data_IF_404391271528
#
_entry.id   IF_404391271528
#
_cell.length_a   1.000
_cell.length_b   1.000
_cell.length_c   1.000
_cell.angle_alpha   90.00
_cell.angle_beta   90.00
_cell.angle_gamma   90.00
#
_symmetry.space_group_name_H-M   'P 1'
#
loop_
_entity.id
_entity.type
_entity.pdbx_description
1 polymer ?
#
# COMPACT_ATOMS: atom_id res chain seq x y z
N UNK A 1 34.95 26.10 79.76
CA UNK A 1 34.18 27.72 79.96
C UNK A 1 34.20 28.41 78.77
N UNK A 2 32.53 28.01 78.79
CA UNK A 2 31.30 28.48 77.68
C UNK A 2 31.51 28.12 76.22
N UNK A 3 30.96 28.06 75.28
CA UNK A 3 29.34 27.91 75.30
C UNK A 3 29.02 27.08 73.68
N UNK A 4 28.06 26.50 73.15
CA UNK A 4 27.16 26.29 72.45
C UNK A 4 27.50 26.40 70.77
N UNK A 5 26.83 26.33 69.75
CA UNK A 5 25.07 25.41 69.37
C UNK A 5 25.56 24.83 68.31
N UNK A 6 24.48 23.89 67.74
CA UNK A 6 23.83 23.41 66.68
C UNK A 6 23.20 24.38 66.02
N UNK A 7 22.39 24.09 64.25
CA UNK A 7 21.95 23.54 63.88
C UNK A 7 22.82 23.44 62.28
N UNK A 8 22.51 22.10 61.54
CA UNK A 8 21.78 21.64 60.93
C UNK A 8 20.60 22.60 60.04
N UNK A 9 20.83 23.07 59.09
CA UNK A 9 20.05 22.83 57.91
C UNK A 9 20.97 23.32 56.88
N UNK A 10 20.28 22.98 55.45
CA UNK A 10 21.01 23.52 54.26
C UNK A 10 21.58 22.69 53.42
N UNK A 11 22.03 21.44 53.08
CA UNK A 11 22.79 20.95 52.24
C UNK A 11 21.99 19.67 51.45
N UNK A 12 20.61 19.95 51.51
CA UNK A 12 19.62 19.75 50.28
C UNK A 12 19.14 20.33 49.54
N UNK A 13 19.37 21.27 48.25
CA UNK A 13 18.57 21.41 47.11
C UNK A 13 20.26 22.03 46.24
N UNK A 14 20.25 21.30 45.62
CA UNK A 14 20.87 21.46 44.28
C UNK A 14 21.47 20.18 43.52
N UNK A 15 20.19 19.49 43.53
CA UNK A 15 19.67 18.68 42.31
C UNK A 15 19.31 19.50 41.44
N UNK A 16 19.89 20.28 40.43
CA UNK A 16 19.76 20.83 39.75
C UNK A 16 19.35 19.44 38.18
N UNK A 17 17.80 18.94 38.51
CA UNK A 17 16.94 18.70 37.97
C UNK A 17 16.90 19.15 36.02
N UNK A 18 17.89 19.06 35.16
CA UNK A 18 18.03 18.93 33.56
C UNK A 18 17.48 18.32 33.77
N UNK A 19 15.63 18.77 33.19
CA UNK A 19 15.08 18.02 32.89
C UNK A 19 14.80 18.60 31.01
N UNK A 20 15.75 17.30 29.76
CA UNK A 20 15.33 17.58 29.17
C UNK A 20 14.18 18.00 28.14
N UNK A 21 14.08 19.47 28.07
CA UNK A 21 12.33 19.79 27.64
C UNK A 21 12.38 19.27 26.33
N UNK A 22 11.94 18.49 25.77
CA UNK A 22 11.99 17.84 24.56
C UNK A 22 11.00 18.62 24.13
N UNK A 23 10.88 19.60 23.39
CA UNK A 23 10.30 20.55 22.72
C UNK A 23 9.61 20.05 21.67
N UNK A 24 8.82 18.96 21.54
CA UNK A 24 7.70 18.28 20.38
C UNK A 24 7.67 19.43 19.61
N UNK A 25 8.65 19.62 18.68
CA UNK A 25 8.75 20.18 17.29
C UNK A 25 7.10 20.24 16.46
N UNK A 26 6.06 20.40 16.83
CA UNK A 26 4.75 20.28 16.30
C UNK A 26 5.44 20.58 14.98
N UNK A 27 5.13 19.28 14.14
CA UNK A 27 5.64 18.97 12.72
C UNK A 27 4.14 19.28 11.69
N UNK A 28 4.13 20.31 11.01
CA UNK A 28 3.33 20.78 10.46
C UNK A 28 3.06 19.55 9.44
N UNK A 29 2.08 18.13 9.76
CA UNK A 29 2.22 16.76 9.33
C UNK A 29 0.69 16.34 9.56
N UNK A 30 0.28 16.43 7.93
CA UNK A 30 -1.04 15.77 8.09
C UNK A 30 -1.23 14.75 7.96
N UNK A 31 -2.23 14.00 9.12
CA UNK A 31 -2.24 12.46 8.97
C UNK A 31 -3.57 11.99 7.95
N UNK A 32 -3.34 11.44 7.15
CA UNK A 32 -5.01 10.65 6.63
C UNK A 32 -4.49 8.91 6.62
N UNK A 33 -5.40 8.73 7.68
CA UNK A 33 -5.79 7.46 7.90
C UNK A 33 -6.76 6.94 6.87
N UNK A 34 -6.77 5.97 5.90
CA UNK A 34 -7.42 5.27 5.64
C UNK A 34 -7.99 3.50 5.72
N UNK A 35 -8.92 3.63 6.05
CA UNK A 35 -9.68 1.92 6.84
C UNK A 35 -9.61 1.39 5.50
N UNK A 36 -9.59 -0.46 5.79
CA UNK A 36 -9.42 -1.22 4.82
C UNK A 36 -10.74 -1.13 3.83
N UNK A 37 -11.76 -1.10 4.83
CA UNK A 37 -13.06 -1.04 4.28
C UNK A 37 -13.08 0.43 3.00
N UNK A 38 -12.71 1.47 3.56
CA UNK A 38 -12.56 2.97 2.57
C UNK A 38 -11.84 2.63 1.20
N UNK A 39 -10.48 1.86 1.52
CA UNK A 39 -9.65 1.85 0.00
C UNK A 39 -10.77 0.66 -0.51
N UNK A 40 -11.41 -0.32 0.22
CA UNK A 40 -11.49 -1.65 -0.83
C UNK A 40 -13.02 -0.68 -1.88
N UNK A 41 -13.83 0.37 -1.18
CA UNK A 41 -14.77 0.93 -1.90
C UNK A 41 -14.41 1.92 -3.02
N UNK A 42 -12.87 3.03 -2.30
CA UNK A 42 -12.26 3.29 -3.49
C UNK A 42 -11.50 2.91 -4.34
N UNK A 43 -11.29 1.54 -4.05
CA UNK A 43 -11.01 0.54 -5.07
C UNK A 43 -12.00 -0.63 -6.11
N UNK A 44 -13.23 0.25 -5.28
CA UNK A 44 -14.17 -0.85 -6.15
C UNK A 44 -14.70 -0.13 -7.41
N UNK A 45 -14.85 1.54 -7.17
CA UNK A 45 -15.34 2.46 -8.65
C UNK A 45 -14.17 2.24 -9.51
N UNK A 46 -12.89 1.86 -9.79
CA UNK A 46 -12.14 1.37 -10.34
C UNK A 46 -11.71 0.09 -11.31
N UNK A 47 -13.10 -0.21 -11.15
CA UNK A 47 -13.04 -2.20 -11.32
C UNK A 47 -14.19 -2.16 -12.72
N UNK A 48 -14.41 -2.88 -13.49
CA UNK A 48 -13.35 -4.36 -13.52
C UNK A 48 -11.45 -3.26 -13.98
N UNK A 49 -11.08 -3.99 -13.22
CA UNK A 49 -9.01 -3.41 -13.69
C UNK A 49 -8.18 -4.75 -14.45
N UNK A 50 -7.54 -4.30 -15.91
CA UNK A 50 -7.51 -5.06 -16.46
C UNK A 50 -6.03 -5.60 -15.84
N UNK A 51 -5.49 -6.55 -15.83
CA UNK A 51 -4.21 -7.27 -15.70
C UNK A 51 -3.26 -7.46 -17.12
N UNK A 52 -1.71 -6.78 -16.98
CA UNK A 52 -0.94 -7.31 -17.80
C UNK A 52 -0.86 -8.72 -18.38
N UNK A 53 -0.79 -9.66 -19.09
CA UNK A 53 -0.49 -10.57 -19.70
C UNK A 53 0.62 -10.40 -20.84
N UNK A 54 1.73 -11.19 -20.47
CA UNK A 54 3.12 -11.34 -20.96
C UNK A 54 2.55 -12.19 -22.28
N UNK A 55 3.20 -11.20 -23.30
CA UNK A 55 2.10 -11.97 -24.61
C UNK A 55 3.22 -12.97 -25.13
N UNK A 56 4.71 -13.65 -25.07
CA UNK A 56 5.21 -14.39 -25.17
C UNK A 56 4.69 -15.72 -24.80
N UNK A 57 4.05 -16.01 -23.67
CA UNK A 57 3.35 -17.48 -23.03
C UNK A 57 1.97 -17.31 -22.99
N UNK A 58 1.37 -16.21 -22.58
CA UNK A 58 -0.38 -16.18 -23.16
C UNK A 58 -0.65 -15.04 -23.83
N UNK A 59 -1.71 -15.31 -24.31
CA UNK A 59 -2.79 -14.96 -25.17
C UNK A 59 -4.52 -14.65 -24.59
N UNK A 60 -5.03 -13.85 -24.86
CA UNK A 60 -6.22 -12.84 -24.35
C UNK A 60 -6.27 -11.92 -23.60
N UNK A 61 -7.46 -11.57 -22.61
CA UNK A 61 -7.83 -10.76 -21.89
C UNK A 61 -7.58 -11.19 -20.52
N UNK A 62 -6.81 -10.91 -19.25
CA UNK A 62 -7.57 -11.12 -18.16
C UNK A 62 -7.80 -9.91 -17.14
N UNK A 63 -8.60 -9.96 -16.62
CA UNK A 63 -9.33 -8.79 -15.28
C UNK A 63 -9.90 -9.04 -14.05
N UNK A 64 -9.65 -8.08 -13.08
CA UNK A 64 -10.23 -8.15 -11.76
C UNK A 64 -11.18 -7.94 -11.96
N UNK A 65 -12.41 -8.28 -11.51
CA UNK A 65 -13.84 -7.96 -11.85
C UNK A 65 -14.59 -7.53 -10.52
N UNK A 66 -14.33 -8.00 -9.37
CA UNK A 66 -14.34 -7.54 -7.63
C UNK A 66 -13.14 -7.53 -7.14
N UNK A 67 -13.52 -6.77 -5.72
CA UNK A 67 -12.84 -7.65 -4.47
C UNK A 67 -13.87 -7.60 -3.65
N UNK A 68 -13.63 -8.92 -3.02
CA UNK A 68 -14.63 -9.40 -2.09
C UNK A 68 -14.19 -9.10 -0.87
N UNK A 69 -13.46 -9.21 -0.78
CA UNK A 69 -12.66 -8.51 0.86
C UNK A 69 -10.94 -7.85 0.55
N UNK A 70 -10.88 -7.25 1.77
CA UNK A 70 -9.18 -6.39 1.46
C UNK A 70 -8.93 -6.14 2.52
N UNK A 71 -7.48 -6.69 3.22
CA UNK A 71 -7.09 -6.83 4.82
C UNK A 71 -5.53 -6.41 4.73
N UNK A 72 -5.48 -5.24 5.86
CA UNK A 72 -4.21 -3.97 5.66
C UNK A 72 -3.27 -4.96 7.08
N UNK A 73 -2.13 -5.77 7.25
CA UNK A 73 -1.43 -6.02 7.83
C UNK A 73 0.16 -5.63 7.26
N UNK A 74 1.18 -5.50 8.66
CA UNK A 74 2.24 -5.71 8.14
C UNK A 74 3.31 -5.44 6.40
N UNK A 75 2.63 -4.03 6.06
CA UNK A 75 2.86 -3.48 5.25
C UNK A 75 1.97 -3.91 3.98
N UNK A 76 1.62 -5.13 3.93
CA UNK A 76 0.37 -5.98 3.26
C UNK A 76 -0.71 -5.37 2.74
N UNK A 77 -1.04 -5.83 1.67
CA UNK A 77 -2.35 -5.22 1.09
C UNK A 77 -3.10 -6.78 0.75
N UNK A 78 -3.69 -7.67 1.86
CA UNK A 78 -4.29 -9.06 1.45
C UNK A 78 -5.78 -8.68 0.79
N UNK A 79 -5.90 -9.49 -0.43
CA UNK A 79 -7.04 -9.02 -0.79
C UNK A 79 -7.53 -10.99 -2.08
N UNK A 80 -8.87 -10.99 -1.32
CA UNK A 80 -9.81 -11.35 -2.14
C UNK A 80 -10.44 -10.99 -3.38
N UNK A 81 -10.31 -12.05 -4.42
CA UNK A 81 -10.98 -11.38 -6.03
C UNK A 81 -11.55 -11.87 -6.25
N UNK A 82 -12.58 -11.56 -7.73
CA UNK A 82 -13.00 -12.66 -8.68
C UNK A 82 -11.98 -11.99 -10.07
N UNK A 83 -11.61 -12.86 -10.52
CA UNK A 83 -10.83 -12.52 -11.68
C UNK A 83 -11.72 -13.59 -12.74
N UNK A 84 -11.65 -12.55 -13.91
CA UNK A 84 -12.19 -13.41 -14.98
C UNK A 84 -11.21 -12.92 -16.30
N UNK A 85 -11.21 -14.37 -17.15
CA UNK A 85 -10.13 -13.80 -18.62
C UNK A 85 -11.60 -14.11 -19.44
N UNK A 86 -10.92 -13.78 -20.93
CA UNK A 86 -11.10 -14.22 -22.16
C UNK A 86 -10.41 -14.62 -23.09
N UNK A 87 -10.63 -15.30 -23.98
CA UNK A 87 -9.88 -15.66 -25.44
C UNK A 87 -7.98 -16.32 -24.55
N UNK A 88 -8.45 -17.13 -23.66
CA UNK A 88 -6.97 -17.31 -22.72
C UNK A 88 -6.80 -18.16 -23.38
N UNK A 89 -5.66 -18.16 -24.12
CA UNK A 89 -4.42 -19.01 -24.61
C UNK A 89 -3.07 -19.32 -23.90
N UNK A 90 -2.55 -20.29 -23.45
CA UNK A 90 -1.40 -20.17 -23.10
C UNK A 90 -0.54 -21.53 -23.90
N UNK A 91 0.79 -21.09 -24.10
CA UNK A 91 1.69 -21.81 -24.70
C UNK A 91 2.40 -22.75 -23.09
N UNK A 92 2.47 -24.21 -23.19
CA UNK A 92 2.62 -25.11 -22.71
C UNK A 92 3.55 -26.19 -23.11
N UNK A 93 4.63 -26.64 -22.69
CA UNK A 93 5.33 -27.75 -23.21
C UNK A 93 5.07 -29.39 -22.63
N UNK A 94 4.72 -30.27 -23.43
CA UNK A 94 3.98 -31.49 -23.14
C UNK A 94 4.65 -32.74 -24.06
N UNK A 95 5.54 -33.52 -23.41
CA UNK A 95 6.30 -34.24 -23.64
C UNK A 95 7.30 -33.83 -24.71
N UNK A 96 8.03 -32.44 -24.86
CA UNK A 96 8.60 -31.94 -25.16
C UNK A 96 8.10 -31.56 -26.22
N UNK A 97 7.03 -31.01 -26.70
CA UNK A 97 6.28 -30.80 -27.22
C UNK A 97 5.63 -29.25 -26.96
N UNK A 98 5.80 -28.39 -27.96
CA UNK A 98 4.91 -27.17 -27.64
C UNK A 98 3.33 -26.90 -28.11
N UNK A 99 2.51 -26.78 -27.40
CA UNK A 99 1.49 -27.07 -27.45
C UNK A 99 0.68 -25.58 -26.95
N UNK A 100 -0.28 -25.08 -27.70
CA UNK A 100 -1.24 -23.82 -27.20
C UNK A 100 -2.58 -24.23 -26.62
N UNK A 101 -2.45 -24.09 -25.29
CA UNK A 101 -3.91 -24.31 -25.01
C UNK A 101 -4.86 -23.05 -24.71
N UNK A 102 -5.94 -23.45 -24.82
CA UNK A 102 -7.12 -22.95 -25.22
C UNK A 102 -7.74 -23.14 -23.96
N UNK A 103 -7.45 -21.98 -23.34
CA UNK A 103 -8.81 -22.22 -22.07
C UNK A 103 -9.89 -21.50 -22.36
N UNK A 104 -10.20 -20.41 -23.17
CA UNK A 104 -11.21 -19.75 -23.97
C UNK A 104 -11.81 -18.62 -22.37
N UNK A 105 -12.96 -18.33 -22.04
CA UNK A 105 -13.70 -18.03 -21.08
C UNK A 105 -13.04 -18.71 -19.29
N UNK A 106 -12.96 -18.09 -18.43
CA UNK A 106 -12.57 -18.67 -17.34
C UNK A 106 -13.10 -17.12 -16.29
N UNK A 107 -13.75 -17.92 -14.96
CA UNK A 107 -14.07 -16.82 -13.87
C UNK A 107 -13.78 -17.69 -12.63
N UNK A 108 -12.79 -17.12 -12.09
CA UNK A 108 -12.70 -17.86 -10.63
C UNK A 108 -12.08 -16.80 -9.23
N UNK A 109 -12.18 -17.18 -8.28
CA UNK A 109 -12.26 -16.36 -7.04
C UNK A 109 -10.50 -16.96 -7.19
N UNK A 110 -9.84 -15.81 -6.77
CA UNK A 110 -8.24 -15.57 -6.28
C UNK A 110 -8.19 -14.78 -5.13
N UNK A 111 -6.83 -15.30 -4.40
CA UNK A 111 -6.04 -13.97 -3.54
C UNK A 111 -5.19 -13.83 -3.68
N UNK A 112 -4.67 -12.71 -3.54
CA UNK A 112 -3.60 -11.61 -3.59
C UNK A 112 -3.23 -10.92 -2.64
N UNK A 113 -1.72 -11.54 -2.20
CA UNK A 113 -1.14 -10.10 -1.31
C UNK A 113 -0.04 -9.22 -2.19
N UNK A 114 -0.71 -8.16 -1.67
CA UNK A 114 0.14 -6.99 -2.45
C UNK A 114 1.83 -6.24 -1.00
N UNK A 115 2.23 -6.50 -1.27
CA UNK A 115 3.56 -5.93 -0.22
C UNK A 115 4.00 -4.20 -0.89
N UNK A 116 3.58 -3.69 0.19
CA UNK A 116 3.99 -2.20 0.23
C UNK A 116 5.41 -1.77 0.43
N UNK A 117 6.05 -0.55 -0.26
CA UNK A 117 7.15 -0.02 -0.01
C UNK A 117 7.27 1.14 -0.86
N UNK A 118 7.30 1.94 0.47
CA UNK A 118 7.47 3.50 0.01
C UNK A 118 9.02 4.12 0.14
N UNK A 119 9.48 4.80 -1.23
CA UNK A 119 10.66 5.74 -1.49
C UNK A 119 10.17 7.23 -0.86
N UNK A 120 10.77 7.54 0.32
CA UNK A 120 10.68 9.19 0.38
C UNK A 120 10.99 9.76 -0.53
N UNK A 121 12.39 9.17 -0.86
CA UNK A 121 13.46 10.17 -1.99
C UNK A 121 12.76 10.73 -3.17
N UNK A 122 11.87 9.61 -3.81
CA UNK A 122 11.83 9.35 -5.45
C UNK A 122 9.88 9.59 -5.51
N UNK A 123 9.81 9.62 -4.11
CA UNK A 123 7.81 9.54 -3.39
C UNK A 123 7.05 8.45 -4.59
N UNK A 124 7.70 7.26 -4.26
CA UNK A 124 7.20 6.68 -5.01
C UNK A 124 6.85 5.33 -4.47
N UNK A 125 5.63 4.68 -4.50
CA UNK A 125 5.09 3.61 -3.99
C UNK A 125 4.79 2.43 -4.55
N UNK A 126 6.25 1.03 -4.12
CA UNK A 126 6.34 0.46 -5.16
C UNK A 126 4.94 -1.09 -4.30
N UNK A 127 4.56 -1.21 -5.18
CA UNK A 127 2.97 -2.43 -4.79
C UNK A 127 4.14 -3.47 -5.72
N UNK A 128 4.56 -4.99 -4.86
CA UNK A 128 4.46 -5.90 -5.19
C UNK A 128 3.61 -7.34 -4.72
N UNK A 129 2.64 -7.47 -6.10
CA UNK A 129 1.72 -8.31 -5.71
C UNK A 129 2.91 -9.89 -5.39
N UNK A 130 1.80 -10.81 -4.91
CA UNK A 130 1.82 -12.27 -5.18
C UNK A 130 0.57 -13.15 -4.85
N UNK A 131 0.65 -14.07 -5.40
CA UNK A 131 -0.08 -14.79 -5.61
C UNK A 131 0.32 -16.14 -5.10
N UNK A 132 -1.10 -16.86 -4.37
CA UNK A 132 -0.76 -18.13 -4.08
C UNK A 132 -0.27 -18.98 -5.23
N UNK A 133 0.76 -20.22 -4.36
CA UNK A 133 1.44 -21.26 -5.50
C UNK A 133 0.37 -21.95 -5.85
N UNK A 134 0.24 -21.86 -7.88
CA UNK A 134 -0.44 -22.72 -8.99
C UNK A 134 -0.21 -23.94 -8.00
N UNK A 135 -1.54 -24.78 -7.68
CA UNK A 135 -1.96 -26.26 -8.18
C UNK A 135 -0.73 -26.81 -8.59
N UNK A 136 -0.54 -28.00 -8.76
CA UNK A 136 -0.13 -28.80 -9.63
C UNK A 136 -1.38 -29.77 -11.15
N UNK A 137 -1.30 -29.59 -12.13
CA UNK A 137 -2.06 -30.47 -13.02
C UNK A 137 -2.39 -29.67 -14.12
N UNK A 138 -3.67 -29.93 -15.01
CA UNK A 138 -3.41 -29.40 -16.01
C UNK A 138 -5.07 -28.47 -16.47
N UNK A 139 -5.51 -28.17 -15.20
CA UNK A 139 -6.81 -28.01 -14.81
C UNK A 139 -6.44 -26.28 -15.37
N UNK A 140 -7.83 -25.74 -15.75
CA UNK A 140 -7.19 -23.92 -16.13
C UNK A 140 -6.94 -23.25 -14.74
N UNK A 141 -7.67 -23.63 -13.82
CA UNK A 141 -7.62 -22.93 -12.42
C UNK A 141 -5.87 -22.83 -12.10
N UNK A 142 -5.18 -23.72 -12.26
CA UNK A 142 -3.81 -24.09 -12.25
C UNK A 142 -2.75 -23.35 -12.86
N UNK A 143 -3.93 -23.67 -14.31
CA UNK A 143 -2.75 -22.57 -16.01
C UNK A 143 -3.07 -20.89 -15.19
N UNK A 144 -4.49 -20.93 -14.92
CA UNK A 144 -4.19 -19.38 -14.87
C UNK A 144 -3.35 -18.60 -13.54
N UNK A 145 -3.34 -19.76 -12.35
CA UNK A 145 -2.50 -19.26 -11.25
C UNK A 145 -0.73 -19.18 -11.53
N UNK A 146 -0.56 -19.75 -12.57
CA UNK A 146 0.63 -19.63 -13.11
C UNK A 146 1.25 -18.68 -13.64
N UNK A 147 -0.13 -18.33 -14.76
CA UNK A 147 -0.25 -16.81 -15.17
C UNK A 147 0.01 -15.57 -14.69
N UNK A 148 -0.56 -16.04 -13.62
CA UNK A 148 -0.42 -14.58 -12.28
C UNK A 148 0.81 -14.66 -11.70
N UNK A 149 0.91 -15.92 -11.61
CA UNK A 149 2.92 -16.07 -10.77
C UNK A 149 3.55 -15.16 -11.60
N UNK A 150 3.68 -14.99 -13.13
CA UNK A 150 4.78 -14.44 -13.54
C UNK A 150 4.52 -12.87 -13.45
N UNK A 151 3.48 -12.21 -13.12
CA UNK A 151 3.23 -10.64 -12.69
C UNK A 151 3.74 -10.70 -10.92
N UNK A 152 3.79 -11.46 -10.11
CA UNK A 152 4.36 -11.90 -8.72
C UNK A 152 5.66 -11.63 -8.23
N UNK A 153 6.51 -11.05 -9.38
CA UNK A 153 8.04 -10.62 -9.77
C UNK A 153 8.27 -9.45 -10.04
N UNK A 154 7.34 -8.60 -10.06
CA UNK A 154 7.80 -7.49 -10.35
C UNK A 154 6.83 -6.57 -9.92
N UNK A 155 8.09 -5.46 -9.34
CA UNK A 155 7.65 -3.94 -8.48
C UNK A 155 6.75 -3.18 -9.64
N UNK A 156 5.61 -2.82 -8.85
CA UNK A 156 4.88 -1.57 -10.38
C UNK A 156 4.81 -0.29 -9.41
N UNK A 157 5.25 0.82 -9.96
CA UNK A 157 5.50 1.83 -9.37
C UNK A 157 4.71 2.98 -9.25
N UNK A 158 4.30 3.54 -8.39
CA UNK A 158 3.13 4.43 -8.23
C UNK A 158 3.65 6.04 -7.81
N UNK A 159 3.67 6.60 -9.00
CA UNK A 159 4.08 7.74 -8.86
C UNK A 159 3.09 8.93 -8.09
N UNK A 160 3.10 9.37 -6.46
CA UNK A 160 3.31 10.13 -5.43
C UNK A 160 3.71 11.44 -6.01
N UNK A 161 4.60 12.13 -6.92
CA UNK A 161 5.06 13.44 -6.72
C UNK A 161 3.80 14.36 -7.52
N UNK A 162 3.20 14.12 -7.71
CA UNK A 162 2.27 14.93 -8.48
C UNK A 162 0.94 14.22 -7.48
N UNK A 163 0.47 14.25 -6.66
CA UNK A 163 -0.66 14.00 -5.50
C UNK A 163 -1.60 15.12 -6.22
N UNK A 164 -2.63 15.14 -6.53
CA UNK A 164 -3.66 16.27 -6.17
C UNK A 164 -3.99 17.10 -5.31
N UNK A 165 -4.28 17.96 -5.18
CA UNK A 165 -4.55 19.10 -4.29
C UNK A 165 -5.51 18.92 -3.06
N UNK A 166 -5.30 18.49 -1.94
CA UNK A 166 -6.53 18.34 -0.80
C UNK A 166 -7.35 19.74 -0.89
N UNK A 167 -8.75 19.44 -1.48
CA UNK A 167 -9.41 20.86 -1.44
C UNK A 167 -10.38 20.77 -0.26
N UNK A 168 -10.34 22.05 0.72
CA UNK A 168 -11.49 21.66 2.19
C UNK A 168 -11.87 23.10 1.75
N UNK A 169 -13.30 22.79 2.58
CA UNK A 169 -13.78 23.83 2.19
C UNK A 169 -14.09 24.66 3.70
N UNK A 170 -13.69 25.99 3.55
CA UNK A 170 -13.59 27.01 4.74
C UNK A 170 -14.85 27.95 4.23
N UNK A 171 -15.93 27.96 5.31
CA UNK A 171 -17.13 28.38 4.51
C UNK A 171 -17.97 28.57 3.18
N UNK A 172 -17.83 29.74 2.41
CA UNK A 172 -17.77 29.25 0.68
C UNK A 172 -16.81 29.20 0.00
N UNK A 173 -15.82 29.06 0.68
CA UNK A 173 -14.63 29.01 -0.32
C UNK A 173 -13.54 27.82 -0.19
N UNK A 174 -13.28 27.20 -1.12
CA UNK A 174 -12.43 26.54 -1.57
C UNK A 174 -11.42 26.63 -1.53
N UNK A 175 -10.47 25.82 -0.60
CA UNK A 175 -8.63 25.82 -0.06
C UNK A 175 -8.46 24.90 -0.93
N UNK A 176 -7.29 25.16 -1.87
CA UNK A 176 -6.85 23.89 -2.18
C UNK A 176 -5.03 23.74 -1.26
N UNK A 177 -4.85 22.78 -1.07
CA UNK A 177 -3.28 22.38 -0.35
C UNK A 177 -2.41 21.40 -1.14
N UNK A 178 -1.79 21.90 -1.46
CA UNK A 178 -0.67 20.79 -1.98
C UNK A 178 -0.03 20.31 -0.98
N UNK A 179 -0.19 18.76 -1.10
CA UNK A 179 0.64 17.72 -0.11
C UNK A 179 1.80 17.33 -0.52
N UNK A 180 2.50 16.57 0.59
CA UNK A 180 3.19 15.30 -0.23
C UNK A 180 4.08 13.92 0.47
N UNK A 181 4.00 13.32 0.01
CA UNK A 181 3.86 11.98 1.03
C UNK A 181 5.58 11.74 1.92
N UNK A 182 5.63 11.74 3.09
CA UNK A 182 6.56 11.78 3.68
C UNK A 182 6.87 10.22 4.18
N UNK A 183 5.93 9.90 4.65
CA UNK A 183 5.80 8.31 4.90
C UNK A 183 4.47 7.91 4.80
N UNK A 184 4.47 6.14 4.37
CA UNK A 184 3.37 5.65 4.17
C UNK A 184 3.02 4.21 4.47
N UNK A 185 2.79 3.62 5.75
CA UNK A 185 2.51 2.67 6.89
C UNK A 185 1.32 2.05 6.74
N UNK A 186 1.79 0.61 6.76
CA UNK A 186 0.23 -0.14 6.51
C UNK A 186 0.09 -1.09 7.47
N UNK A 187 -0.61 -0.97 8.67
CA UNK A 187 -0.41 -2.10 9.85
C UNK A 187 -2.37 -1.85 10.12
N UNK A 188 -2.41 -2.83 11.07
CA UNK A 188 -3.68 -3.02 11.74
C UNK A 188 -4.85 -2.48 10.91
N UNK A 189 -5.14 -2.79 9.71
CA UNK A 189 -6.34 -2.82 8.69
C UNK A 189 -6.59 -1.74 8.45
N UNK A 190 -5.53 -0.26 7.96
CA UNK A 190 -5.49 0.98 8.10
C UNK A 190 -4.14 1.01 7.61
N UNK A 191 -4.24 1.77 5.68
CA UNK A 191 -3.25 2.53 5.54
C UNK A 191 -3.12 4.15 5.70
N UNK A 192 -1.75 4.21 6.74
CA UNK A 192 -2.02 5.49 6.85
C UNK A 192 -0.19 6.57 6.02
N UNK A 193 -0.92 7.72 5.38
CA UNK A 193 -0.30 8.29 4.92
C UNK A 193 0.24 9.61 5.52
N UNK A 194 1.69 9.52 5.49
CA UNK A 194 2.16 10.69 6.33
C UNK A 194 2.04 11.72 5.08
N UNK A 195 1.74 12.93 5.64
CA UNK A 195 1.82 14.46 4.34
C UNK A 195 2.37 15.60 5.03
N UNK A 196 2.69 16.28 4.36
CA UNK A 196 3.56 17.52 5.01
C UNK A 196 3.04 18.85 3.86
N UNK A 197 2.40 20.02 3.87
CA UNK A 197 2.05 21.15 3.16
C UNK A 197 3.27 21.34 2.40
N UNK A 198 3.25 21.04 0.80
CA UNK A 198 3.90 21.91 -0.20
C UNK A 198 3.74 23.10 0.19
N UNK A 199 5.10 24.18 -1.02
CA UNK A 199 4.99 25.34 -0.94
C UNK A 199 3.62 25.56 -2.26
N UNK A 200 2.28 26.15 -1.69
CA UNK A 200 1.35 26.53 -2.32
C UNK A 200 1.96 27.44 -3.34
N UNK A 201 1.66 27.25 -4.88
CA UNK A 201 2.24 28.42 -5.83
C UNK A 201 0.76 29.60 -5.71
N UNK A 202 1.13 30.56 -4.63
CA UNK A 202 0.06 32.21 -4.93
C UNK A 202 0.66 32.62 -6.57
N UNK A 203 -0.62 32.06 -6.89
CA UNK A 203 -0.59 33.01 -7.70
C UNK A 203 -0.78 34.59 -7.86
#
# INVERSE_FOLDING_TARGET
>A
MFKRSLPFLILLTLVTAALPLHAAAASDRITLTLPADALRQALADILPLPLPLDSNHARGTLTIESIDSLRIHDSIISLKTMVSGHDLSVNTRVAGQDFRLKLGQVRMPMRCDVRLRFDPADRILYLTPRFPPAGQGADPAATVGRLLASLASREYPVNLAHLQPLRFRIGGQVVPINVHPVAITAANDVLVLDLVPGKGQSR
#
